data_IF_265152210865
#
_entry.id   IF_265152210865
#
_cell.length_a   1.000
_cell.length_b   1.000
_cell.length_c   1.000
_cell.angle_alpha   90.00
_cell.angle_beta   90.00
_cell.angle_gamma   90.00
#
_symmetry.space_group_name_H-M   'P 1'
#
loop_
_entity.id
_entity.type
_entity.pdbx_description
1 polymer ?
#
# COMPACT_ATOMS: atom_id res chain seq x y z
N UNK A 1 7.03 -3.87 18.84
CA UNK A 1 6.99 -3.57 17.60
C UNK A 1 6.30 -3.25 17.06
N UNK A 2 5.71 -1.78 16.13
CA UNK A 2 4.74 -0.97 15.69
C UNK A 2 3.99 -2.62 14.65
N UNK A 3 4.79 -2.86 13.66
CA UNK A 3 3.83 -4.18 13.36
C UNK A 3 3.28 -5.24 13.69
N UNK A 4 3.65 -5.69 14.66
CA UNK A 4 2.57 -6.69 15.84
C UNK A 4 1.38 -6.05 15.98
N UNK A 5 1.46 -4.80 16.33
CA UNK A 5 -0.08 -4.48 17.02
C UNK A 5 -0.84 -3.93 15.60
N UNK A 6 0.17 -3.55 14.34
CA UNK A 6 -0.77 -3.20 13.01
C UNK A 6 -1.39 -4.81 12.45
N UNK A 7 -0.37 -5.35 12.31
CA UNK A 7 -1.31 -6.66 12.10
C UNK A 7 -2.68 -7.02 12.82
N UNK A 8 -2.41 -6.76 14.22
CA UNK A 8 -3.80 -7.17 15.26
C UNK A 8 -4.81 -5.87 15.33
N UNK A 9 -4.63 -5.04 14.36
CA UNK A 9 -5.79 -3.98 14.13
C UNK A 9 -5.20 -3.02 14.97
N UNK A 10 -4.25 -2.94 16.05
CA UNK A 10 -4.01 -2.15 17.33
C UNK A 10 -3.49 -0.97 16.83
N UNK A 11 -4.34 -0.17 16.09
CA UNK A 11 -3.80 1.07 15.16
C UNK A 11 -3.16 2.18 16.21
N UNK A 12 -3.89 2.43 17.58
CA UNK A 12 -3.45 3.20 18.63
C UNK A 12 -1.75 3.02 19.09
N UNK A 13 -1.33 1.64 19.22
CA UNK A 13 -0.08 1.57 20.00
C UNK A 13 0.51 1.59 18.79
N UNK A 14 -0.09 0.75 17.52
CA UNK A 14 1.10 0.91 16.25
C UNK A 14 1.91 2.34 16.44
N UNK A 15 0.81 3.16 15.78
CA UNK A 15 1.18 4.67 16.10
C UNK A 15 1.60 5.45 17.02
N UNK A 16 1.93 4.94 18.25
CA UNK A 16 2.76 5.35 19.16
C UNK A 16 4.29 4.75 18.62
N UNK A 17 4.42 3.47 18.65
CA UNK A 17 5.60 2.41 18.13
C UNK A 17 6.17 2.96 16.99
N UNK A 18 5.50 3.39 16.15
CA UNK A 18 5.72 4.30 14.96
C UNK A 18 6.38 5.79 15.34
N UNK A 19 5.80 6.45 16.23
CA UNK A 19 6.32 7.78 16.68
C UNK A 19 8.10 7.72 17.71
N UNK A 20 8.14 7.11 18.13
CA UNK A 20 9.25 6.59 18.55
C UNK A 20 10.24 6.29 18.18
N UNK A 21 10.16 5.70 16.27
CA UNK A 21 11.14 5.53 15.56
C UNK A 21 11.36 6.93 15.04
N UNK A 22 12.98 7.86 15.71
CA UNK A 22 13.16 8.75 15.07
C UNK A 22 14.09 9.18 13.82
N UNK A 23 14.93 7.84 13.63
CA UNK A 23 15.27 7.67 12.62
C UNK A 23 15.32 6.94 11.16
N UNK A 24 13.75 6.76 10.98
CA UNK A 24 13.44 5.53 9.97
C UNK A 24 14.55 4.97 8.82
N UNK A 25 15.61 5.98 8.51
CA UNK A 25 16.30 5.84 7.46
C UNK A 25 17.46 4.66 7.65
N UNK A 26 17.43 4.63 9.61
CA UNK A 26 18.75 3.64 9.84
C UNK A 26 18.16 2.30 10.06
N UNK A 27 16.70 2.16 9.78
CA UNK A 27 16.00 0.66 9.74
C UNK A 27 16.34 -0.58 8.97
N UNK A 28 16.87 -1.45 9.02
CA UNK A 28 16.73 -2.80 8.04
C UNK A 28 16.08 -2.62 6.81
N UNK A 29 16.12 -2.82 5.92
CA UNK A 29 15.40 -2.89 4.90
C UNK A 29 13.91 -3.39 4.61
N UNK A 30 13.68 -4.32 5.62
CA UNK A 30 12.70 -5.14 5.99
C UNK A 30 11.94 -4.29 6.50
N UNK A 31 12.64 -3.78 7.75
CA UNK A 31 11.39 -3.14 8.79
C UNK A 31 10.97 -1.36 8.14
N UNK A 32 11.97 -0.90 7.13
CA UNK A 32 11.92 0.60 6.57
C UNK A 32 10.52 0.58 5.72
N UNK A 33 10.58 -0.95 5.12
CA UNK A 33 9.29 -1.42 3.96
C UNK A 33 8.05 -1.43 4.94
N UNK A 34 8.42 -2.15 5.81
CA UNK A 34 6.97 -2.20 6.70
C UNK A 34 6.91 -0.83 7.50
N UNK A 35 7.83 -0.20 8.25
CA UNK A 35 6.87 1.07 8.48
C UNK A 35 6.50 1.87 7.68
N UNK A 36 7.13 2.22 6.26
CA UNK A 36 6.54 2.92 5.32
C UNK A 36 4.79 2.50 5.06
N UNK A 37 4.99 1.08 5.19
CA UNK A 37 3.41 0.20 4.78
C UNK A 37 2.64 0.89 6.07
N UNK A 38 2.80 0.81 6.87
CA UNK A 38 2.04 0.96 8.50
C UNK A 38 1.61 2.84 8.16
N UNK A 39 2.83 3.53 7.35
CA UNK A 39 2.31 4.75 7.49
C UNK A 39 1.34 5.68 6.48
N UNK A 40 2.08 4.91 5.17
CA UNK A 40 0.66 4.64 4.14
C UNK A 40 -0.59 4.66 4.79
N UNK A 41 -0.98 3.02 5.69
CA UNK A 41 -2.16 3.12 5.78
C UNK A 41 -2.85 4.10 7.20
N UNK A 42 -2.04 4.70 7.82
CA UNK A 42 -2.38 5.44 8.93
C UNK A 42 -2.79 6.77 7.75
N UNK A 43 -2.05 7.52 7.44
CA UNK A 43 -2.67 8.35 6.35
C UNK A 43 -3.62 7.91 5.53
N UNK A 44 -3.91 6.98 4.83
CA UNK A 44 -5.76 6.42 3.98
C UNK A 44 -6.41 6.16 5.00
N UNK A 45 -6.15 6.15 6.17
CA UNK A 45 -7.28 6.18 7.59
C UNK A 45 -7.68 7.40 7.84
N UNK A 46 -6.69 8.69 7.83
CA UNK A 46 -6.79 10.02 8.30
C UNK A 46 -7.15 10.70 6.59
N UNK A 47 -7.42 10.09 5.69
CA UNK A 47 -7.98 10.55 4.47
C UNK A 47 -7.03 11.54 3.83
N UNK A 48 -5.34 11.38 4.36
CA UNK A 48 -4.40 12.43 3.98
C UNK A 48 -4.27 11.35 2.62
N UNK A 49 -4.29 11.36 1.14
CA UNK A 49 -4.22 10.23 0.15
C UNK A 49 -2.51 10.41 -0.66
N UNK A 50 -2.32 11.87 -0.38
CA UNK A 50 -0.91 12.73 -0.67
C UNK A 50 0.23 12.09 0.29
N UNK A 51 0.08 11.72 1.36
CA UNK A 51 1.47 10.95 2.39
C UNK A 51 0.63 9.77 2.05
N UNK A 52 -0.18 9.18 1.84
CA UNK A 52 -0.17 7.92 1.90
C UNK A 52 0.48 7.44 0.36
N UNK A 53 0.34 7.89 -0.83
CA UNK A 53 0.68 7.70 -1.79
C UNK A 53 2.28 8.12 -1.49
N UNK A 54 2.74 8.84 -1.33
CA UNK A 54 4.11 9.18 -1.23
C UNK A 54 5.13 8.04 0.02
N UNK A 55 4.10 7.55 1.17
CA UNK A 55 4.89 6.40 1.85
C UNK A 55 4.37 5.06 1.09
N UNK A 56 3.73 4.41 0.14
CA UNK A 56 3.21 3.51 -0.09
C UNK A 56 4.46 3.56 -1.56
N UNK A 57 4.53 4.43 -2.11
CA UNK A 57 6.08 4.37 -3.16
C UNK A 57 7.28 4.19 -2.63
N UNK A 58 7.25 4.63 -1.20
CA UNK A 58 8.51 4.21 -0.65
C UNK A 58 8.56 3.09 -0.49
N UNK A 59 7.32 2.44 0.23
CA UNK A 59 7.29 0.99 0.51
C UNK A 59 7.55 0.29 -0.59
N UNK A 60 6.97 0.59 -2.01
CA UNK A 60 7.22 -0.35 -3.11
C UNK A 60 9.01 -0.73 -3.56
N UNK A 61 9.44 0.46 -2.48
CA UNK A 61 11.11 0.14 -3.29
C UNK A 61 11.76 -0.99 -2.12
N UNK A 62 10.91 -0.89 -0.74
CA UNK A 62 11.64 -1.78 0.03
C UNK A 62 11.15 -3.79 0.50
N UNK A 63 11.97 -4.40 0.71
CA UNK A 63 11.04 -5.68 0.76
C UNK A 63 10.32 -5.39 2.00
N UNK A 64 8.96 -5.93 2.00
CA UNK A 64 8.13 -5.88 2.94
C UNK A 64 7.57 -7.13 2.53
N UNK A 65 7.17 -8.00 3.71
CA UNK A 65 6.70 -9.15 4.32
C UNK A 65 6.66 -10.24 3.02
N UNK A 66 6.30 -10.97 2.68
CA UNK A 66 6.18 -12.08 1.50
C UNK A 66 5.57 -11.30 0.24
N UNK A 67 5.37 -12.11 -0.64
CA UNK A 67 4.71 -11.29 -1.89
C UNK A 67 3.73 -10.21 -1.53
N UNK A 68 2.31 -11.48 -0.88
CA UNK A 68 1.31 -11.30 -0.59
C UNK A 68 0.97 -9.94 -0.32
N UNK A 69 2.02 -9.51 0.98
CA UNK A 69 2.42 -8.31 1.18
C UNK A 69 2.49 -7.24 0.32
N UNK A 70 3.81 -7.32 -0.23
CA UNK A 70 3.90 -6.46 -1.90
C UNK A 70 2.95 -6.39 -2.36
N UNK A 71 1.87 -7.19 -2.63
CA UNK A 71 0.97 -6.52 -3.40
C UNK A 71 0.07 -6.02 -3.19
N UNK A 72 0.14 -6.03 -2.15
CA UNK A 72 -0.99 -5.17 -1.05
C UNK A 72 -0.88 -4.14 -1.19
N UNK A 73 0.10 -3.30 -1.30
CA UNK A 73 1.37 -2.18 -1.40
C UNK A 73 1.13 -1.17 -2.99
N UNK A 74 0.84 -1.91 -3.95
CA UNK A 74 0.76 -2.01 -5.15
C UNK A 74 -0.74 -1.76 -5.67
N UNK A 75 -1.81 -2.97 -4.44
CA UNK A 75 -3.57 -2.48 -4.70
C UNK A 75 -3.35 -1.06 -4.17
N UNK A 76 -2.81 -0.76 -2.98
CA UNK A 76 -3.31 0.86 -2.71
C UNK A 76 -2.95 1.62 -3.03
N UNK A 77 -1.49 1.69 -4.18
CA UNK A 77 -0.93 2.07 -5.03
C UNK A 77 -1.88 2.54 -6.05
N UNK A 78 -2.86 1.55 -7.05
CA UNK A 78 -3.62 1.50 -7.56
C UNK A 78 -4.66 2.20 -7.58
N UNK A 79 -5.35 1.85 -6.40
CA UNK A 79 -6.11 2.68 -6.12
C UNK A 79 -6.28 4.18 -5.87
N UNK A 80 -5.05 4.35 -5.47
CA UNK A 80 -4.88 6.31 -5.36
C UNK A 80 -4.82 6.88 -6.50
N UNK A 81 -3.82 6.04 -7.65
CA UNK A 81 -3.95 6.17 -8.93
C UNK A 81 -5.74 6.83 -9.33
N UNK A 82 -6.23 5.72 -9.27
CA UNK A 82 -7.86 5.62 -9.83
C UNK A 82 -8.59 6.60 -9.12
N UNK A 83 -7.83 7.15 -8.03
CA UNK A 83 -8.59 8.44 -7.26
C UNK A 83 -8.93 9.61 -7.96
N UNK A 84 -7.00 9.51 -8.64
CA UNK A 84 -6.84 10.56 -9.40
C UNK A 84 -7.27 10.15 -10.91
N UNK A 85 -7.99 9.35 -11.36
CA UNK A 85 -8.51 8.96 -13.16
C UNK A 85 -6.84 9.17 -13.51
N UNK A 86 -5.74 8.61 -13.16
CA UNK A 86 -4.70 7.97 -13.65
C UNK A 86 -4.82 6.45 -14.21
N UNK A 87 -5.95 6.15 -15.27
CA UNK A 87 -5.51 4.96 -15.48
C UNK A 87 -4.26 4.24 -15.80
N UNK A 88 -3.42 5.02 -16.67
CA UNK A 88 -2.31 4.35 -16.81
C UNK A 88 -1.29 4.13 -15.86
N UNK A 89 -1.32 4.37 -14.75
CA UNK A 89 -0.36 4.26 -13.64
C UNK A 89 -1.05 3.24 -12.57
N UNK A 90 -2.25 3.19 -12.64
CA UNK A 90 -3.31 2.03 -12.19
C UNK A 90 -3.19 0.54 -12.41
N UNK A 91 -3.04 0.85 -13.88
CA UNK A 91 -2.76 -0.36 -14.68
C UNK A 91 -1.21 -0.99 -14.52
N UNK A 92 -0.23 0.07 -14.31
CA UNK A 92 0.97 -0.28 -14.09
C UNK A 92 0.97 -1.15 -13.14
N UNK A 93 0.39 -0.89 -11.58
CA UNK A 93 0.80 -1.26 -10.55
C UNK A 93 -0.69 -2.61 -9.95
N UNK A 94 -1.57 -2.62 -11.11
CA UNK A 94 -2.01 -4.03 -11.04
C UNK A 94 -1.73 -4.76 -11.78
N UNK A 95 -1.10 -4.93 -12.81
CA UNK A 95 0.50 -5.37 -13.88
C UNK A 95 1.34 -6.44 -12.59
N UNK A 96 1.91 -5.55 -11.69
CA UNK A 96 2.62 -5.86 -10.80
C UNK A 96 1.93 -6.57 -9.82
N UNK A 97 1.33 -6.07 -9.45
CA UNK A 97 -0.37 -6.56 -8.18
C UNK A 97 -0.39 -7.95 -8.55
N UNK A 98 -0.62 -8.14 -9.75
CA UNK A 98 -0.95 -9.73 -9.87
C UNK A 98 0.20 -10.53 -10.48
N UNK A 99 1.25 -10.32 -10.37
CA UNK A 99 2.13 -11.19 -10.38
C UNK A 99 3.10 -11.57 -8.86
N UNK A 100 2.63 -10.61 -7.73
CA UNK A 100 2.89 -11.25 -6.44
C UNK A 100 1.59 -11.84 -5.64
N UNK A 101 0.50 -11.17 -5.82
CA UNK A 101 -1.11 -11.73 -5.61
C UNK A 101 -1.26 -13.59 -4.96
N UNK A 102 -1.19 -14.04 -4.04
CA UNK A 102 -1.66 -15.21 -3.65
C UNK A 102 -2.72 -15.66 -3.02
N UNK A 103 -3.03 -14.81 -2.14
CA UNK A 103 -4.69 -14.73 -1.76
C UNK A 103 -5.51 -14.64 -2.52
N UNK A 104 -6.62 -15.46 -2.42
CA UNK A 104 -8.08 -15.04 -3.26
C UNK A 104 -8.46 -13.55 -3.07
N UNK A 105 -8.31 -12.81 -1.71
CA UNK A 105 -8.54 -11.67 -1.55
C UNK A 105 -7.96 -11.05 -2.20
N UNK A 106 -6.89 -10.81 -2.15
CA UNK A 106 -5.50 -10.27 -3.09
C UNK A 106 -6.34 -10.07 -4.69
N UNK A 107 -6.49 -11.15 -5.12
CA UNK A 107 -7.08 -11.62 -6.27
C UNK A 107 -8.48 -10.71 -6.70
N UNK A 108 -9.46 -10.88 -5.88
CA UNK A 108 -10.73 -10.09 -5.79
C UNK A 108 -10.07 -8.95 -6.14
N UNK A 109 -9.55 -8.48 -5.03
CA UNK A 109 -9.28 -6.41 -5.42
C UNK A 109 -8.92 -6.16 -6.33
N UNK A 110 -7.97 -6.78 -6.92
CA UNK A 110 -7.26 -6.55 -8.48
C UNK A 110 -8.15 -6.53 -9.34
N UNK A 111 -8.78 -7.79 -9.39
CA UNK A 111 -10.23 -7.82 -10.42
C UNK A 111 -11.59 -6.70 -10.29
N UNK A 112 -11.44 -5.83 -9.23
CA UNK A 112 -12.26 -5.03 -8.92
C UNK A 112 -11.66 -3.98 -9.54
N UNK A 113 -10.65 -3.81 -9.45
CA UNK A 113 -9.65 -1.92 -9.87
C UNK A 113 -9.36 -1.85 -11.32
N UNK A 114 -9.35 -3.31 -11.85
CA UNK A 114 -9.39 -3.58 -13.40
C UNK A 114 -10.76 -3.27 -14.08
N UNK A 115 -11.72 -3.88 -13.57
CA UNK A 115 -12.97 -3.38 -14.28
C UNK A 115 -13.45 -1.82 -13.99
N UNK A 116 -12.70 -1.37 -12.96
CA UNK A 116 -13.09 0.56 -12.80
C UNK A 116 -12.29 1.21 -14.01
N UNK A 117 -10.79 0.61 -13.70
CA UNK A 117 -10.40 0.92 -15.13
C UNK A 117 -10.99 1.35 -16.43
N UNK A 118 -11.65 -0.19 -16.67
CA UNK A 118 -12.11 -0.31 -17.90
C UNK A 118 -13.70 0.44 -18.21
N UNK A 119 -13.84 0.80 -16.90
CA UNK A 119 -14.89 1.65 -16.86
C UNK A 119 -14.92 3.34 -17.38
N UNK A 120 -13.41 3.47 -16.63
CA UNK A 120 -13.14 5.08 -16.25
C UNK A 120 -12.57 5.11 -18.27
N UNK A 121 -11.76 4.18 -18.61
CA UNK A 121 -11.41 4.10 -20.01
C UNK A 121 -12.68 4.54 -20.62
N UNK A 122 -13.70 3.85 -21.21
CA UNK A 122 -14.90 3.35 -21.62
C UNK A 122 -15.59 5.19 -21.30
N UNK A 123 -15.43 5.91 -21.12
CA UNK A 123 -16.26 7.32 -21.10
C UNK A 123 -15.13 8.49 -21.28
N UNK A 124 -13.79 8.42 -21.50
CA UNK A 124 -12.81 9.18 -21.80
C UNK A 124 -12.48 9.05 -23.35
#
# INVERSE_FOLDING_TARGET
>A
MASKHFKNCDFLKARKFLAETKNPERLAKSRRGYYEFMQGNMALRDEDYKQAEFHFQIASRFPIGGKNEKSYVLIHLANLALRKRDTVRAGAYVEKAKGLAISARSNEIINKIEKEIKKIEAIT
#
